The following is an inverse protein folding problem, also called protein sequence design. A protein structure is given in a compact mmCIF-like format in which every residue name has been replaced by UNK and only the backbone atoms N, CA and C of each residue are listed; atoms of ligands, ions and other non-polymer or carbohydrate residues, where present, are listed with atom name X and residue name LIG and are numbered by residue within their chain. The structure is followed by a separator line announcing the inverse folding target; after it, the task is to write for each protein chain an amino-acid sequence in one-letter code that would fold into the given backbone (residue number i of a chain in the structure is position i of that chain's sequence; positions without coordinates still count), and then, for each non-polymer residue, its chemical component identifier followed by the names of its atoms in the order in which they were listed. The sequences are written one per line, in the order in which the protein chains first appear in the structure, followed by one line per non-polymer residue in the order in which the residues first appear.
data_IF_876332328500
#
_entry.id   IF_876332328500
#
_cell.length_a   1.000
_cell.length_b   1.000
_cell.length_c   1.000
_cell.angle_alpha   90.00
_cell.angle_beta   90.00
_cell.angle_gamma   90.00
#
_symmetry.space_group_name_H-M   'P 1'
#
loop_
_entity.id
_entity.type
_entity.pdbx_description
1 polymer ?
#
# COMPACT_ATOMS: atom_id res chain seq x y z
N UNK A 1 -5.09 0.44 31.42
CA UNK A 1 -4.76 0.31 29.99
C UNK A 1 -4.07 -1.36 30.21
N UNK A 2 -4.60 -1.67 28.92
CA UNK A 2 -3.72 -3.45 28.46
C UNK A 2 -2.80 -3.14 27.85
N UNK A 3 -2.07 -4.27 27.37
CA UNK A 3 -0.70 -4.28 27.02
C UNK A 3 -0.85 -4.08 25.51
N UNK A 4 -2.27 -4.02 24.90
CA UNK A 4 -2.02 -3.86 23.55
C UNK A 4 -2.67 -2.09 23.57
N UNK A 5 -2.82 -1.36 24.50
CA UNK A 5 -3.09 -0.16 24.31
C UNK A 5 -1.74 0.56 24.98
N UNK A 6 -0.38 -0.18 25.61
CA UNK A 6 0.86 0.18 25.81
C UNK A 6 1.77 0.16 24.48
N UNK A 7 0.97 -0.95 23.86
CA UNK A 7 2.20 -1.15 22.22
C UNK A 7 1.55 -0.31 21.32
N UNK A 8 0.74 0.06 21.09
CA UNK A 8 0.17 0.98 20.30
C UNK A 8 0.43 2.57 20.65
N UNK A 9 0.34 3.03 21.89
CA UNK A 9 1.33 4.25 22.18
C UNK A 9 3.00 4.08 21.73
N UNK A 10 3.12 3.35 22.30
CA UNK A 10 4.74 3.22 22.10
C UNK A 10 5.68 3.18 20.53
N UNK A 11 4.35 2.44 19.78
CA UNK A 11 4.30 2.29 17.97
C UNK A 11 4.09 4.13 17.58
N UNK A 12 3.04 4.60 18.08
CA UNK A 12 2.80 6.36 17.68
C UNK A 12 3.94 7.05 17.85
N UNK A 13 4.61 6.95 19.32
CA UNK A 13 5.41 7.78 20.07
C UNK A 13 6.68 7.62 19.04
N UNK A 14 6.95 6.31 19.01
CA UNK A 14 8.38 5.48 17.78
C UNK A 14 8.30 6.03 16.17
N UNK A 15 7.07 6.01 15.59
CA UNK A 15 7.04 6.81 14.26
C UNK A 15 7.08 8.06 14.27
N UNK A 16 6.75 8.72 15.36
CA UNK A 16 6.67 10.45 15.36
C UNK A 16 7.73 10.80 15.35
N UNK A 17 8.45 9.96 16.68
CA UNK A 17 9.83 10.61 16.55
C UNK A 17 10.69 10.16 15.30
N UNK A 18 10.51 8.61 14.52
CA UNK A 18 11.35 8.83 13.39
C UNK A 18 11.06 10.05 12.27
N UNK A 19 9.73 10.56 12.54
CA UNK A 19 8.95 11.38 11.68
C UNK A 19 9.74 12.26 11.80
N UNK A 20 9.81 13.49 13.36
CA UNK A 20 10.38 13.74 13.90
C UNK A 20 12.28 14.18 13.36
N UNK A 21 12.61 13.33 13.56
CA UNK A 21 14.40 13.20 12.88
C UNK A 21 14.56 13.18 11.73
N UNK A 22 13.69 12.64 11.05
CA UNK A 22 13.96 12.77 9.45
C UNK A 22 13.60 13.57 8.71
N UNK A 23 13.25 15.01 9.23
CA UNK A 23 12.92 15.49 8.41
C UNK A 23 13.66 15.91 6.99
N UNK A 24 13.33 16.26 5.97
CA UNK A 24 14.06 16.55 4.88
C UNK A 24 14.34 18.24 4.82
N UNK A 25 15.18 18.70 4.91
CA UNK A 25 15.75 20.03 4.80
C UNK A 25 15.28 20.33 3.40
N UNK A 26 15.04 21.80 3.32
CA UNK A 26 15.22 22.48 1.95
C UNK A 26 13.70 22.33 0.94
N UNK A 27 13.04 21.94 1.07
CA UNK A 27 11.85 21.71 0.69
C UNK A 27 10.76 22.23 0.82
N UNK A 28 9.80 23.41 -0.25
CA UNK A 28 9.03 24.29 0.29
C UNK A 28 7.57 23.75 0.46
N UNK A 29 6.55 23.91 1.34
CA UNK A 29 5.50 23.20 1.35
C UNK A 29 5.03 22.77 0.47
N UNK A 30 4.77 24.16 -1.17
CA UNK A 30 3.97 23.88 -1.81
C UNK A 30 4.41 22.33 -2.62
N UNK A 31 6.17 22.33 -2.91
CA UNK A 31 6.57 21.21 -3.47
C UNK A 31 5.95 19.51 -2.45
N UNK A 32 5.69 19.52 -1.44
CA UNK A 32 5.28 18.80 -0.84
C UNK A 32 3.57 18.05 -0.68
N UNK A 33 2.82 19.26 -0.67
CA UNK A 33 1.56 19.11 -0.69
C UNK A 33 0.92 18.11 -1.69
N UNK A 34 1.34 18.16 -3.08
CA UNK A 34 0.66 16.70 -3.55
C UNK A 34 1.54 15.88 -3.27
N UNK A 35 2.98 15.53 -3.77
CA UNK A 35 3.04 13.86 -3.27
C UNK A 35 2.80 13.40 -2.02
N UNK A 36 2.83 14.16 -0.75
CA UNK A 36 2.82 13.85 0.78
C UNK A 36 1.21 13.97 0.55
N UNK A 37 0.86 14.80 0.34
CA UNK A 37 -1.16 14.98 0.42
C UNK A 37 -1.54 13.30 0.17
N UNK A 38 -1.10 13.09 -1.19
CA UNK A 38 -1.56 11.87 -2.24
C UNK A 38 -1.06 10.48 -1.39
N UNK A 39 0.26 10.43 -0.67
CA UNK A 39 0.36 9.26 -0.04
C UNK A 39 -0.06 8.75 1.20
N UNK A 40 -0.46 10.71 1.70
CA UNK A 40 -1.29 10.04 2.88
C UNK A 40 -2.73 9.60 3.13
N UNK A 41 -3.41 10.59 1.51
CA UNK A 41 -4.81 9.90 1.02
C UNK A 41 -4.76 8.84 0.46
N UNK A 42 -4.02 7.88 0.22
CA UNK A 42 -3.17 6.59 -0.60
C UNK A 42 -3.50 5.56 0.84
N UNK A 43 -2.41 5.98 1.68
CA UNK A 43 -1.90 4.88 2.50
C UNK A 43 -2.89 5.18 4.15
N UNK A 44 -3.25 6.57 4.38
CA UNK A 44 -3.86 6.56 6.12
C UNK A 44 -5.13 6.41 5.92
N UNK A 45 -5.42 7.59 5.01
CA UNK A 45 -7.14 7.55 4.49
C UNK A 45 -8.31 6.55 4.47
N UNK A 46 -7.49 5.29 3.83
CA UNK A 46 -8.38 4.09 3.55
C UNK A 46 -8.43 3.40 5.58
N UNK A 47 -7.64 3.82 5.85
CA UNK A 47 -7.55 3.16 7.37
C UNK A 47 -8.64 4.02 8.91
N UNK A 48 -7.87 4.99 8.43
CA UNK A 48 -8.86 6.21 9.15
C UNK A 48 -10.42 6.01 8.51
N UNK A 49 -10.79 6.00 7.50
CA UNK A 49 -11.88 6.17 7.20
C UNK A 49 -13.04 4.88 7.58
N UNK A 50 -11.99 3.55 7.78
CA UNK A 50 -12.42 2.61 8.11
C UNK A 50 -12.71 2.32 10.11
N UNK A 51 -11.45 2.96 10.30
CA UNK A 51 -11.66 3.09 12.08
C UNK A 51 -12.69 4.15 12.86
N UNK A 52 -12.77 5.28 11.92
CA UNK A 52 -13.19 6.35 12.41
C UNK A 52 -14.03 6.76 11.83
N UNK A 53 -14.19 7.00 10.46
CA UNK A 53 -15.44 7.69 9.91
C UNK A 53 -16.66 7.18 9.46
N UNK A 54 -16.08 5.85 9.22
CA UNK A 54 -17.42 5.10 8.63
C UNK A 54 -18.38 4.87 9.67
N UNK A 55 -17.56 4.00 11.09
CA UNK A 55 -18.68 3.93 12.24
C UNK A 55 -19.30 4.93 12.37
N UNK A 56 -18.97 6.25 12.39
CA UNK A 56 -19.86 7.98 13.18
C UNK A 56 -20.79 8.03 12.22
N UNK A 57 -21.00 7.48 10.50
CA UNK A 57 -22.00 7.57 9.86
C UNK A 57 -22.57 6.52 9.49
N UNK A 58 -22.60 5.40 9.24
CA UNK A 58 -22.97 4.06 9.78
C UNK A 58 -23.05 2.96 10.38
N UNK A 59 -24.13 2.46 11.05
CA UNK A 59 -24.65 1.08 11.76
C UNK A 59 -23.63 -0.04 11.52
N UNK A 60 -23.54 -0.43 9.99
CA UNK A 60 -22.97 -1.58 9.46
C UNK A 60 -22.43 -1.14 8.27
N UNK A 61 -21.77 -2.19 7.32
CA UNK A 61 -21.23 -1.59 5.98
C UNK A 61 -22.16 -2.00 4.96
N UNK A 62 -23.42 -3.12 5.38
CA UNK A 62 -24.56 -3.24 4.34
C UNK A 62 -25.14 -1.54 4.64
N UNK A 63 -25.25 -1.26 5.57
CA UNK A 63 -25.97 0.21 5.27
C UNK A 63 -25.50 1.21 4.86
N UNK A 64 -23.82 1.46 4.44
CA UNK A 64 -23.23 2.39 3.59
C UNK A 64 -23.40 1.91 2.11
N UNK A 65 -23.81 0.89 1.88
CA UNK A 65 -23.59 0.16 0.52
C UNK A 65 -22.39 0.18 -0.37
N UNK A 66 -22.37 1.08 -1.46
CA UNK A 66 -21.34 1.32 -2.03
C UNK A 66 -20.43 2.81 -1.86
N UNK A 67 -21.00 3.49 -0.52
CA UNK A 67 -20.87 4.31 -0.17
C UNK A 67 -19.41 4.36 0.72
N UNK A 68 -19.33 3.48 1.22
CA UNK A 68 -18.38 2.97 2.11
C UNK A 68 -16.70 2.89 1.30
N UNK A 69 -16.58 1.64 0.28
CA UNK A 69 -15.69 2.08 -0.25
C UNK A 69 -15.05 2.87 -1.58
N UNK A 70 -16.10 3.95 -1.57
CA UNK A 70 -16.33 5.35 -2.59
C UNK A 70 -15.70 6.25 -1.78
N UNK A 71 -15.57 6.07 -0.51
CA UNK A 71 -15.50 7.13 1.05
C UNK A 71 -13.55 6.80 1.21
N UNK A 72 -13.33 5.42 1.29
CA UNK A 72 -11.90 5.09 0.77
C UNK A 72 -11.17 5.47 -0.11
N UNK A 73 -11.57 6.09 -1.25
CA UNK A 73 -10.79 6.46 -2.13
C UNK A 73 -10.88 7.98 -2.82
N UNK A 74 -11.85 8.96 -2.38
CA UNK A 74 -12.87 10.01 -2.67
C UNK A 74 -11.17 10.96 -2.27
N UNK A 75 -10.97 11.01 -1.15
CA UNK A 75 -9.53 11.93 -1.15
C UNK A 75 -8.04 11.58 -2.21
N UNK A 76 -7.92 10.36 -2.20
CA UNK A 76 -6.67 10.11 -3.38
C UNK A 76 -7.24 10.85 -4.76
N UNK A 77 -8.72 10.53 -4.85
CA UNK A 77 -9.55 10.99 -6.51
C UNK A 77 -9.30 12.20 -6.25
N UNK A 78 -9.61 13.31 -5.57
CA UNK A 78 -9.15 14.58 -5.36
C UNK A 78 -7.99 14.91 -5.24
N UNK A 79 -6.87 14.36 -4.70
CA UNK A 79 -5.85 14.43 -5.21
C UNK A 79 -5.17 14.34 -6.68
N UNK A 80 -5.63 13.20 -7.36
CA UNK A 80 -5.59 13.17 -8.75
C UNK A 80 -5.83 13.82 -9.60
N UNK A 81 -7.52 13.80 -9.63
CA UNK A 81 -8.15 14.87 -10.07
C UNK A 81 -7.59 16.55 -10.00
N UNK A 82 -7.22 16.83 -8.83
CA UNK A 82 -6.26 18.58 -9.25
C UNK A 82 -5.17 18.80 -9.80
N UNK A 83 -4.35 17.30 -9.37
CA UNK A 83 -3.24 17.46 -10.19
C UNK A 83 -3.01 17.67 -11.61
N UNK A 84 -4.42 16.55 -12.13
CA UNK A 84 -4.68 16.64 -13.52
C UNK A 84 -5.35 17.89 -14.17
N UNK A 85 -6.13 18.74 -13.24
CA UNK A 85 -6.27 19.36 -13.85
C UNK A 85 -5.41 20.91 -13.55
N UNK A 86 -4.66 20.86 -13.15
CA UNK A 86 -3.26 21.70 -12.89
C UNK A 86 -2.11 20.95 -13.87
N UNK A 87 -2.27 20.35 -14.69
CA UNK A 87 -1.71 19.66 -15.27
C UNK A 87 -1.68 19.55 -16.73
N UNK A 88 -3.54 20.27 -16.84
CA UNK A 88 -3.69 20.65 -18.65
C UNK A 88 -3.68 21.64 -18.11
N UNK A 89 -4.11 22.62 -17.55
CA UNK A 89 -4.21 24.07 -17.21
C UNK A 89 -2.25 25.09 -17.43
N UNK A 90 -1.62 23.99 -16.93
CA UNK A 90 -0.24 24.46 -17.10
C UNK A 90 0.52 24.13 -18.36
N UNK A 91 -0.16 22.92 -19.04
CA UNK A 91 0.03 22.50 -20.50
C UNK A 91 1.67 21.48 -20.20
N UNK A 92 1.10 20.87 -19.47
CA UNK A 92 3.10 19.83 -18.91
C UNK A 92 2.36 18.64 -18.25
N UNK A 93 1.47 17.69 -19.24
CA UNK A 93 1.31 16.73 -19.08
C UNK A 93 2.02 15.59 -19.32
N UNK A 94 2.61 15.16 -18.55
CA UNK A 94 3.21 13.53 -18.95
C UNK A 94 2.58 12.31 -18.85
N UNK A 95 2.85 11.43 -19.36
CA UNK A 95 2.12 9.79 -19.42
C UNK A 95 3.15 8.98 -18.65
N UNK A 96 2.96 8.11 -17.37
CA UNK A 96 3.02 7.34 -17.16
C UNK A 96 2.91 5.62 -17.67
N UNK A 97 3.54 5.36 -18.49
CA UNK A 97 3.29 4.19 -18.95
C UNK A 97 3.32 3.34 -18.53
N UNK A 98 3.94 2.78 -17.35
CA UNK A 98 3.57 1.60 -16.04
C UNK A 98 2.07 1.75 -16.22
N UNK A 99 1.67 2.98 -15.54
CA UNK A 99 0.27 2.85 -14.78
C UNK A 99 -0.99 2.79 -16.44
N UNK A 100 -0.14 3.54 -17.27
CA UNK A 100 -1.60 3.40 -18.38
C UNK A 100 -1.29 1.58 -19.26
N UNK A 101 -0.60 1.04 -19.06
CA UNK A 101 -0.38 -0.86 -19.23
C UNK A 101 -1.31 -1.47 -17.88
N UNK A 102 -1.23 -1.01 -16.92
CA UNK A 102 -2.20 -1.26 -15.89
C UNK A 102 -3.88 -0.89 -16.06
N UNK A 103 -4.03 0.12 -16.70
CA UNK A 103 -5.40 1.04 -17.04
C UNK A 103 -5.95 0.02 -18.28
N UNK A 104 -4.88 -0.62 -18.96
CA UNK A 104 -5.87 -1.65 -19.70
C UNK A 104 -6.50 -2.79 -18.92
N UNK A 105 -6.54 -2.89 -17.61
CA UNK A 105 -7.43 -3.70 -17.23
C UNK A 105 -8.78 -3.39 -16.85
N UNK A 106 -8.91 -2.13 -17.03
CA UNK A 106 -10.07 -1.02 -16.39
C UNK A 106 -11.61 -1.58 -17.12
N UNK A 107 -10.97 -1.72 -18.59
CA UNK A 107 -12.45 -1.85 -19.39
C UNK A 107 -13.00 -3.13 -18.06
N UNK A 108 -12.39 -4.13 -18.07
CA UNK A 108 -12.63 -5.37 -17.34
C UNK A 108 -13.97 -5.24 -15.99
N UNK A 109 -13.62 -3.91 -15.51
CA UNK A 109 -14.27 -3.09 -14.20
C UNK A 109 -15.30 -2.20 -14.98
N UNK A 110 -15.18 -1.95 -15.85
CA UNK A 110 -15.95 -1.16 -16.88
C UNK A 110 -17.34 -2.23 -16.98
N UNK A 111 -17.04 -3.67 -17.35
CA UNK A 111 -18.03 -4.30 -17.26
C UNK A 111 -19.14 -4.87 -16.31
N UNK A 112 -18.03 -4.75 -15.03
CA UNK A 112 -18.86 -5.64 -14.31
C UNK A 112 -19.73 -4.16 -13.56
N UNK A 113 -19.79 -2.61 -13.48
CA UNK A 113 -20.18 -1.58 -13.28
C UNK A 113 -21.71 -1.66 -14.22
N UNK A 114 -21.19 -1.93 -15.72
CA UNK A 114 -22.76 -2.35 -16.36
C UNK A 114 -23.67 -3.42 -15.82
N UNK A 115 -23.00 -4.11 -15.18
CA UNK A 115 -23.76 -5.70 -14.88
C UNK A 115 -24.77 -5.58 -13.06
N UNK A 116 -24.46 -4.54 -12.29
CA UNK A 116 -24.97 -3.63 -11.21
C UNK A 116 -23.84 -4.27 -10.10
N UNK A 117 -22.99 -4.90 -10.48
CA UNK A 117 -21.93 -5.91 -9.40
C UNK A 117 -21.37 -5.09 -8.18
N UNK A 118 -20.90 -3.72 -9.19
CA UNK A 118 -20.21 -2.86 -8.19
C UNK A 118 -20.80 -0.90 -8.24
N UNK A 119 -20.64 -0.45 -7.38
CA UNK A 119 -21.01 1.07 -7.36
C UNK A 119 -20.38 2.10 -8.16
N UNK A 120 -20.89 2.76 -9.11
CA UNK A 120 -20.35 3.60 -10.30
C UNK A 120 -19.57 4.38 -9.52
N UNK A 121 -20.19 5.10 -8.29
CA UNK A 121 -18.97 5.74 -7.11
C UNK A 121 -17.97 5.72 -7.24
N UNK A 122 -17.67 4.39 -7.49
CA UNK A 122 -16.75 4.04 -6.66
C UNK A 122 -15.83 3.74 -8.09
N UNK A 123 -16.55 3.32 -9.11
CA UNK A 123 -15.50 3.22 -10.37
C UNK A 123 -15.18 4.60 -11.05
N UNK A 124 -15.80 5.21 -11.10
CA UNK A 124 -15.89 7.27 -11.37
C UNK A 124 -14.77 7.46 -10.69
N UNK A 125 -14.59 6.96 -9.14
CA UNK A 125 -13.51 7.66 -7.99
C UNK A 125 -12.40 7.06 -8.77
N UNK A 126 -12.57 5.34 -8.56
CA UNK A 126 -10.98 4.41 -9.04
C UNK A 126 -9.89 5.46 -10.65
N UNK A 127 -11.82 5.88 -11.35
CA UNK A 127 -10.88 6.34 -12.89
C UNK A 127 -10.06 7.38 -12.67
N UNK A 128 -10.91 8.21 -11.57
CA UNK A 128 -10.01 9.61 -11.48
C UNK A 128 -8.53 9.20 -11.17
N UNK A 129 -8.71 8.23 -9.84
CA UNK A 129 -7.29 7.85 -9.29
C UNK A 129 -6.42 7.98 -10.52
N UNK A 130 -6.82 6.59 -10.96
CA UNK A 130 -5.59 5.95 -12.54
C UNK A 130 -5.60 7.22 -13.42
N UNK A 131 -6.57 7.74 -13.50
CA UNK A 131 -6.06 8.89 -14.88
C UNK A 131 -5.31 9.91 -14.33
N UNK A 132 -5.22 10.31 -13.21
CA UNK A 132 -4.36 11.05 -12.59
C UNK A 132 -2.87 10.52 -11.97
N UNK A 133 -2.66 9.12 -12.30
CA UNK A 133 -1.51 8.53 -12.35
C UNK A 133 -1.15 8.31 -13.10
N UNK A 134 -2.03 8.24 -14.28
CA UNK A 134 -1.49 8.17 -15.59
C UNK A 134 -0.87 9.15 -16.58
N UNK A 135 -1.31 10.27 -15.96
CA UNK A 135 -1.80 12.10 -16.71
C UNK A 135 -1.28 12.61 -15.41
N UNK A 136 -0.39 12.84 -14.88
CA UNK A 136 0.45 13.84 -13.99
C UNK A 136 1.07 15.57 -14.72
N UNK A 137 1.14 15.97 -14.24
CA UNK A 137 2.08 17.27 -14.46
C UNK A 137 2.60 18.27 -13.69
N UNK A 138 2.68 17.09 -12.33
CA UNK A 138 3.86 17.56 -11.67
C UNK A 138 4.65 17.38 -11.60
N UNK A 139 6.26 18.59 -11.42
CA UNK A 139 7.60 17.74 -11.70
C UNK A 139 7.70 16.63 -11.18
N UNK A 140 8.68 15.97 -11.11
CA UNK A 140 9.21 14.47 -10.84
C UNK A 140 9.36 14.49 -9.51
N UNK A 141 7.96 13.36 -8.88
CA UNK A 141 8.19 13.36 -7.52
C UNK A 141 9.35 12.61 -7.01
N UNK A 142 10.28 12.94 -6.75
CA UNK A 142 11.31 12.62 -5.96
C UNK A 142 11.21 11.12 -4.80
N UNK A 143 11.77 10.27 -4.41
CA UNK A 143 11.71 9.41 -3.60
C UNK A 143 12.10 10.11 -2.61
N UNK A 144 12.54 10.88 -2.08
CA UNK A 144 12.55 11.68 -0.66
C UNK A 144 11.08 12.25 0.07
N UNK A 145 9.99 12.63 -1.27
CA UNK A 145 9.08 13.13 -1.04
C UNK A 145 8.26 11.58 -1.25
N UNK A 146 7.91 10.68 -1.65
CA UNK A 146 7.27 9.75 -1.62
C UNK A 146 7.43 8.86 -0.47
N UNK A 147 8.68 8.59 -0.01
CA UNK A 147 9.69 8.07 1.67
C UNK A 147 8.94 9.16 2.78
N UNK A 148 8.75 10.72 2.80
CA UNK A 148 8.18 11.48 3.49
C UNK A 148 6.53 10.86 3.78
N UNK A 149 5.83 10.92 2.24
CA UNK A 149 4.83 10.54 2.59
C UNK A 149 4.40 9.51 3.37
N UNK A 150 4.98 8.51 3.46
CA UNK A 150 4.52 6.92 3.67
C UNK A 150 5.27 6.97 5.39
N UNK A 151 6.16 7.65 5.90
CA UNK A 151 6.59 7.93 7.36
C UNK A 151 5.31 8.75 7.59
N UNK A 152 4.91 9.54 7.10
CA UNK A 152 3.53 10.24 7.83
C UNK A 152 2.10 9.59 7.63
N UNK A 153 2.41 8.92 6.91
CA UNK A 153 0.80 7.81 6.97
C UNK A 153 1.54 6.82 7.81
N UNK A 154 2.06 6.10 7.93
CA UNK A 154 2.48 5.31 9.17
C UNK A 154 2.04 5.89 10.83
N UNK A 155 2.73 7.40 10.86
CA UNK A 155 2.83 8.02 12.24
C UNK A 155 1.72 8.55 12.14
N UNK A 156 0.42 8.57 11.07
CA UNK A 156 -0.77 9.36 11.40
C UNK A 156 -1.78 7.98 11.85
N UNK A 157 -1.29 7.20 10.85
CA UNK A 157 -2.81 5.73 11.12
C UNK A 157 -2.26 5.58 12.71
N UNK A 158 -1.05 5.25 12.99
CA UNK A 158 -0.55 4.93 14.37
C UNK A 158 -0.96 6.06 15.72
N UNK A 159 -0.67 6.84 15.56
CA UNK A 159 -1.53 8.16 16.17
C UNK A 159 -2.84 7.97 16.22
N UNK A 160 -3.93 7.60 15.40
CA UNK A 160 -5.18 7.97 15.57
C UNK A 160 -5.67 6.38 16.14
N UNK A 161 -5.05 5.65 15.88
CA UNK A 161 -5.38 4.19 16.64
C UNK A 161 -4.93 3.97 17.70
N UNK A 162 -3.63 4.68 18.51
CA UNK A 162 -2.93 5.55 19.85
C UNK A 162 -4.13 5.91 20.62
N UNK A 163 -4.85 6.84 20.09
CA UNK A 163 -5.92 7.90 20.65
C UNK A 163 -6.93 7.05 20.50
N UNK A 164 -7.63 6.42 19.51
CA UNK A 164 -8.86 5.44 19.70
C UNK A 164 -8.59 4.31 20.72
N UNK A 165 -7.69 3.79 20.83
CA UNK A 165 -7.49 2.62 21.42
C UNK A 165 -7.49 3.41 23.40
N UNK A 166 -6.96 4.56 23.73
CA UNK A 166 -6.79 5.09 24.86
C UNK A 166 -8.20 5.67 25.35
N UNK A 167 -9.13 5.98 24.37
CA UNK A 167 -10.19 6.40 24.74
C UNK A 167 -11.40 6.33 24.53
N UNK A 168 -11.50 4.94 23.30
CA UNK A 168 -12.49 4.16 23.89
C UNK A 168 -11.87 2.73 22.91
N UNK A 169 -11.23 2.13 23.95
CA UNK A 169 -10.90 0.78 23.52
C UNK A 169 -11.45 -0.32 23.47
N UNK A 170 -12.73 -0.23 24.31
CA UNK A 170 -13.75 -1.60 23.57
C UNK A 170 -14.20 -1.38 22.07
N UNK A 171 -14.08 -0.09 21.47
CA UNK A 171 -14.49 0.04 20.03
C UNK A 171 -13.39 -0.44 19.01
N UNK A 172 -12.15 -0.62 19.95
CA UNK A 172 -11.08 -0.74 18.85
C UNK A 172 -10.30 -1.64 19.09
N UNK A 173 -10.37 -2.44 19.83
CA UNK A 173 -9.57 -3.50 21.05
C UNK A 173 -10.24 -4.53 21.50
N UNK A 174 -10.16 -5.33 20.73
CA UNK A 174 -11.42 -6.71 21.29
C UNK A 174 -11.17 -7.92 21.26
N UNK A 175 -11.75 -8.65 21.39
CA UNK A 175 -11.14 -10.10 22.37
C UNK A 175 -10.86 -10.88 20.63
N UNK A 176 -9.53 -11.73 20.56
CA UNK A 176 -8.89 -11.86 19.37
C UNK A 176 -9.80 -13.47 19.15
N UNK A 177 -10.07 -14.16 18.45
CA UNK A 177 -10.28 -15.85 17.97
C UNK A 177 -9.42 -16.25 18.31
N UNK A 178 -9.39 -17.94 19.08
CA UNK A 178 -8.47 -18.52 19.23
C UNK A 178 -7.52 -18.86 18.01
N UNK A 179 -7.57 -18.55 16.62
CA UNK A 179 -7.06 -19.23 16.01
C UNK A 179 -6.14 -17.84 14.81
N UNK A 180 -6.65 -16.84 15.83
CA UNK A 180 -5.77 -15.31 14.94
C UNK A 180 -5.33 -14.80 16.46
N UNK A 181 -5.08 -15.01 17.52
CA UNK A 181 -5.09 -14.61 18.94
C UNK A 181 -3.31 -14.54 18.55
N UNK A 182 -2.61 -13.43 19.64
CA UNK A 182 -1.43 -13.03 19.49
C UNK A 182 -1.25 -13.57 20.73
N UNK A 183 -0.20 -13.29 21.31
CA UNK A 183 0.25 -12.84 23.01
C UNK A 183 -0.71 -12.37 23.54
N UNK A 184 -1.05 -11.03 23.28
CA UNK A 184 -1.83 -9.91 23.41
C UNK A 184 -3.47 -10.51 23.88
N UNK A 185 -4.03 -11.51 23.81
CA UNK A 185 -5.32 -11.85 23.61
C UNK A 185 -6.56 -10.70 23.01
N UNK A 186 -5.96 -9.74 22.46
CA UNK A 186 -6.70 -8.63 22.04
C UNK A 186 -6.01 -8.55 20.66
N UNK A 187 -6.79 -8.09 19.90
CA UNK A 187 -7.24 -7.72 18.14
C UNK A 187 -7.21 -6.32 18.02
N UNK A 188 -6.41 -5.25 16.97
CA UNK A 188 -6.97 -3.76 16.75
C UNK A 188 -7.82 -4.27 15.20
N UNK A 189 -9.47 -3.97 15.43
CA UNK A 189 -10.44 -4.31 14.88
C UNK A 189 -11.60 -3.36 15.49
N UNK A 190 -12.64 -3.23 14.39
CA UNK A 190 -13.61 -2.40 14.67
C UNK A 190 -15.01 -3.36 14.29
N UNK A 191 -15.83 -3.20 15.19
CA UNK A 191 -17.14 -3.30 15.11
C UNK A 191 -18.02 -3.57 13.53
N UNK A 192 -17.99 -2.20 13.10
CA UNK A 192 -18.52 -1.87 11.72
C UNK A 192 -17.89 -2.80 10.61
N UNK A 193 -16.92 -3.74 10.92
CA UNK A 193 -16.37 -4.17 9.82
C UNK A 193 -16.36 -5.78 10.39
N UNK A 194 -16.34 -6.18 11.42
CA UNK A 194 -16.28 -7.47 11.99
C UNK A 194 -17.66 -8.25 12.00
N UNK A 195 -18.42 -7.90 11.12
CA UNK A 195 -19.84 -8.46 10.73
C UNK A 195 -20.13 -9.61 10.48
N UNK A 196 -18.76 -10.56 9.87
CA UNK A 196 -18.19 -12.52 10.26
C UNK A 196 -16.77 -12.21 9.82
N UNK A 197 -15.98 -12.57 11.47
CA UNK A 197 -14.78 -13.20 11.34
C UNK A 197 -13.30 -12.82 10.36
N UNK A 198 -13.68 -11.46 9.98
CA UNK A 198 -11.82 -11.18 9.20
C UNK A 198 -12.17 -9.34 9.32
N UNK A 199 -11.99 -8.94 10.08
CA UNK A 199 -11.56 -7.63 10.46
C UNK A 199 -10.70 -6.51 9.84
N UNK A 200 -10.84 -5.31 9.64
CA UNK A 200 -9.63 -4.61 8.98
C UNK A 200 -8.40 -4.53 9.68
N UNK A 201 -8.44 -5.12 11.01
CA UNK A 201 -7.26 -4.83 11.63
C UNK A 201 -6.24 -5.91 11.27
N UNK A 202 -6.30 -6.50 9.99
CA UNK A 202 -5.44 -7.43 8.93
C UNK A 202 -4.80 -6.35 8.15
N UNK A 203 -6.01 -5.53 7.84
CA UNK A 203 -5.09 -4.62 6.38
C UNK A 203 -4.14 -3.49 7.36
N UNK A 204 -4.60 -2.94 8.46
CA UNK A 204 -3.67 -2.14 8.91
C UNK A 204 -2.38 -2.54 9.13
N UNK A 205 -2.50 -3.67 9.59
CA UNK A 205 -1.14 -4.43 9.44
C UNK A 205 -0.81 -4.65 7.84
N UNK A 206 -0.88 -4.80 7.09
CA UNK A 206 -0.59 -5.12 5.55
C UNK A 206 -0.21 -3.17 5.01
N UNK A 207 -1.20 -2.23 5.55
CA UNK A 207 -0.68 -1.22 4.93
C UNK A 207 0.01 -0.16 5.65
N UNK A 208 0.85 -0.85 7.18
CA UNK A 208 2.08 -0.54 7.55
C UNK A 208 3.41 -1.33 6.57
N UNK A 209 3.32 -2.32 6.57
CA UNK A 209 4.04 -2.75 5.80
C UNK A 209 4.34 -2.84 4.12
N UNK A 210 3.38 -2.40 3.68
CA UNK A 210 3.40 -1.90 2.45
C UNK A 210 4.13 -0.59 2.56
N UNK A 211 3.62 0.42 3.41
CA UNK A 211 4.60 1.52 3.05
C UNK A 211 6.04 1.51 3.76
N UNK A 212 6.66 0.31 4.03
CA UNK A 212 7.29 0.38 4.89
C UNK A 212 8.81 0.47 3.89
N UNK A 213 8.99 -0.63 2.50
CA UNK A 213 10.02 -0.09 1.80
C UNK A 213 10.30 1.16 1.32
N UNK A 214 9.43 1.97 1.34
CA UNK A 214 9.99 3.74 0.66
C UNK A 214 10.23 4.30 2.02
N UNK A 215 9.20 4.10 2.91
CA UNK A 215 9.39 4.59 4.26
C UNK A 215 11.07 4.69 4.79
N UNK A 216 11.30 3.85 5.01
CA UNK A 216 12.61 3.63 4.97
C UNK A 216 14.05 4.05 4.33
N UNK A 217 13.45 4.30 2.95
CA UNK A 217 14.78 5.21 2.06
C UNK A 217 15.28 5.98 2.67
N UNK A 218 16.47 6.15 2.80
CA UNK A 218 17.24 7.37 2.89
C UNK A 218 17.12 7.86 4.14
N UNK A 219 17.38 7.32 5.12
CA UNK A 219 17.01 7.98 6.70
C UNK A 219 18.37 7.21 7.21
N UNK A 220 18.78 7.49 8.30
CA UNK A 220 19.72 7.10 9.73
C UNK A 220 19.12 5.55 9.86
N UNK A 221 19.97 4.30 10.23
CA UNK A 221 19.79 3.48 10.73
C UNK A 221 18.91 3.67 12.68
N UNK A 222 19.17 4.72 13.20
CA UNK A 222 18.39 4.79 13.95
C UNK A 222 16.92 5.05 13.92
N UNK A 223 16.69 5.92 12.77
CA UNK A 223 15.62 6.50 12.16
C UNK A 223 14.66 4.95 11.52
N UNK A 224 15.47 4.17 11.30
CA UNK A 224 14.73 2.62 10.47
C UNK A 224 14.51 1.94 11.60
N UNK A 225 15.40 1.82 12.86
CA UNK A 225 15.00 1.49 13.90
C UNK A 225 14.08 1.70 14.89
N UNK A 226 13.55 3.12 14.90
CA UNK A 226 12.24 3.35 15.68
C UNK A 226 11.31 3.15 14.66
N UNK A 227 11.13 3.20 13.42
CA UNK A 227 10.01 3.08 12.65
C UNK A 227 9.71 1.50 12.32
N UNK A 228 10.73 0.79 12.01
CA UNK A 228 10.47 -0.78 12.04
C UNK A 228 10.05 -1.08 13.35
N UNK A 229 10.11 -0.80 13.91
CA UNK A 229 9.93 -1.34 15.78
C UNK A 229 8.11 -0.75 15.67
N UNK A 230 8.08 0.59 15.70
CA UNK A 230 6.91 0.86 15.56
C UNK A 230 5.97 0.25 14.28
N UNK A 231 6.43 -0.26 13.54
CA UNK A 231 5.51 -1.03 12.27
C UNK A 231 5.34 -2.66 13.16
N UNK A 232 6.42 -3.00 13.68
CA UNK A 232 6.37 -4.58 14.28
C UNK A 232 5.80 -4.15 15.52
N UNK A 233 5.13 -3.38 16.51
CA UNK A 233 4.73 -3.23 16.94
C UNK A 233 2.96 -3.56 17.11
N UNK A 234 2.78 -2.40 15.92
CA UNK A 234 1.65 -2.00 15.99
C UNK A 234 1.48 -3.74 14.66
N UNK A 235 1.89 -4.26 14.37
CA UNK A 235 2.17 -5.16 13.43
C UNK A 235 0.73 -6.47 14.13
N UNK A 236 2.29 -6.94 15.62
CA UNK A 236 1.47 -7.82 16.53
C UNK A 236 -0.13 -7.68 17.14
N UNK A 237 -0.38 -6.11 17.52
CA UNK A 237 -1.76 -5.71 18.07
C UNK A 237 -2.51 -5.95 16.32
N UNK A 238 -2.71 -5.50 15.44
CA UNK A 238 -3.22 -6.05 14.28
C UNK A 238 -3.52 -7.32 14.01
N UNK A 239 -2.68 -8.37 14.90
CA UNK A 239 -2.90 -9.47 14.61
C UNK A 239 -2.49 -10.15 13.20
N UNK A 240 -1.95 -9.25 11.96
CA UNK A 240 -2.29 -10.03 10.96
C UNK A 240 -0.61 -10.72 10.68
N UNK A 241 -0.67 -11.96 10.87
CA UNK A 241 0.47 -12.71 10.33
C UNK A 241 1.41 -12.94 9.02
N UNK A 242 0.62 -12.07 7.99
CA UNK A 242 1.30 -12.49 6.84
C UNK A 242 1.86 -11.15 6.90
N UNK A 243 1.18 -9.81 7.58
CA UNK A 243 1.85 -8.97 7.82
C UNK A 243 3.29 -8.79 8.65
N UNK A 244 3.32 -9.66 9.25
CA UNK A 244 4.93 -9.71 10.42
C UNK A 244 5.31 -11.06 9.38
N UNK A 245 5.41 -11.37 8.41
CA UNK A 245 6.44 -12.28 7.49
C UNK A 245 6.73 -10.92 6.63
N UNK A 246 5.71 -10.47 6.19
CA UNK A 246 6.48 -9.58 4.86
C UNK A 246 7.48 -8.36 5.48
N UNK A 247 6.99 -8.37 6.87
CA UNK A 247 7.96 -6.89 7.78
C UNK A 247 9.30 -7.47 7.31
N UNK A 248 9.33 -8.70 7.09
CA UNK A 248 11.21 -9.08 6.83
C UNK A 248 11.92 -8.84 5.95
N UNK A 249 10.71 -9.03 4.76
CA UNK A 249 11.42 -8.38 3.57
C UNK A 249 11.54 -6.87 3.17
N UNK A 250 10.52 -6.33 3.82
CA UNK A 250 10.24 -5.23 3.81
C UNK A 250 11.22 -3.99 4.76
N UNK A 251 11.98 -4.76 5.87
CA UNK A 251 12.95 -4.00 6.93
C UNK A 251 14.18 -4.46 5.97
N UNK A 252 14.43 -5.76 5.40
CA UNK A 252 15.86 -6.00 5.08
C UNK A 252 16.32 -5.35 3.96
N UNK A 253 15.67 -4.97 2.89
CA UNK A 253 16.03 -4.46 1.75
C UNK A 253 16.43 -2.82 1.84
N UNK A 254 15.70 -2.51 2.77
CA UNK A 254 16.18 -0.48 3.07
C UNK A 254 17.21 -0.39 4.25
N UNK A 255 17.64 -1.70 5.24
CA UNK A 255 18.28 -2.00 5.95
C UNK A 255 19.77 -2.51 5.42
N UNK A 256 19.91 -3.15 4.35
CA UNK A 256 21.05 -3.13 3.87
C UNK A 256 21.50 -2.14 2.72
N UNK A 257 20.50 -1.62 1.74
CA UNK A 257 21.31 -0.69 1.45
C UNK A 257 21.56 0.36 1.83
N UNK A 258 21.32 0.98 3.39
CA UNK A 258 22.31 1.62 4.47
C UNK A 258 23.14 0.92 5.22
N UNK A 259 23.38 0.09 5.19
CA UNK A 259 24.81 -0.93 6.21
C UNK A 259 25.64 -1.36 5.15
N UNK A 260 25.02 -2.26 3.81
CA UNK A 260 26.03 -2.20 2.95
C UNK A 260 25.51 -1.94 1.22
N UNK A 261 25.54 -0.92 1.30
CA UNK A 261 25.40 -0.02 -0.10
C UNK A 261 25.52 -1.00 -0.90
N UNK A 262 26.89 -1.81 -1.37
CA UNK A 262 27.63 -2.52 -2.44
C UNK A 262 27.03 -3.86 -3.01
N UNK A 263 25.97 -4.37 -1.82
CA UNK A 263 25.34 -5.68 -2.00
C UNK A 263 23.65 -5.29 -2.03
N UNK A 264 22.82 -4.03 -1.57
CA UNK A 264 21.87 -3.72 -1.81
C UNK A 264 20.42 -4.46 -2.48
N UNK A 265 21.19 -4.01 -4.11
CA UNK A 265 20.59 -4.92 -5.22
C UNK A 265 20.17 -6.17 -5.31
N UNK A 266 21.56 -6.88 -4.69
CA UNK A 266 21.68 -8.08 -4.44
C UNK A 266 20.57 -8.69 -3.27
N UNK A 267 20.47 -8.39 -2.62
CA UNK A 267 19.74 -8.40 -1.28
C UNK A 267 17.92 -8.52 -2.03
N UNK A 268 18.03 -7.31 -2.44
CA UNK A 268 16.28 -6.92 -3.08
C UNK A 268 15.82 -7.75 -4.05
N UNK A 269 16.60 -8.44 -5.38
CA UNK A 269 16.60 -9.25 -5.78
C UNK A 269 16.75 -10.96 -5.24
N UNK A 270 17.14 -11.21 -4.42
CA UNK A 270 17.31 -12.61 -4.16
C UNK A 270 15.88 -12.31 -2.64
N UNK A 271 15.51 -11.40 -2.68
CA UNK A 271 14.16 -11.29 -1.66
C UNK A 271 12.76 -11.01 -2.66
N UNK A 272 13.05 -10.76 -3.86
CA UNK A 272 12.58 -10.26 -4.72
C UNK A 272 11.61 -12.65 -5.03
N UNK A 273 13.33 -12.89 -5.59
CA UNK A 273 13.14 -13.99 -6.11
C UNK A 273 12.30 -14.95 -5.53
N UNK A 274 12.64 -15.20 -3.61
CA UNK A 274 12.30 -15.79 -2.71
C UNK A 274 11.01 -15.66 -2.54
N UNK A 275 10.25 -14.58 -2.25
CA UNK A 275 9.19 -13.87 -2.09
C UNK A 275 7.91 -14.04 -3.41
N UNK A 276 8.55 -14.21 -4.68
CA UNK A 276 8.18 -14.63 -5.37
C UNK A 276 7.77 -16.46 -5.36
N UNK A 277 8.79 -17.26 -5.60
CA UNK A 277 8.43 -18.51 -5.31
C UNK A 277 7.22 -18.63 -4.30
N UNK A 278 7.64 -17.89 -2.75
CA UNK A 278 6.79 -18.17 -2.10
C UNK A 278 5.18 -17.73 -2.16
N UNK A 279 5.35 -16.99 -2.94
CA UNK A 279 3.66 -16.47 -3.31
C UNK A 279 2.88 -17.50 -4.10
N UNK A 280 3.72 -18.81 -5.39
CA UNK A 280 3.13 -19.23 -5.38
C UNK A 280 2.69 -20.69 -5.05
N UNK A 281 3.20 -20.68 -3.41
CA UNK A 281 3.04 -22.24 -2.91
C UNK A 281 1.70 -23.13 -2.72
N UNK A 282 0.30 -21.64 -2.42
CA UNK A 282 -0.87 -22.19 -2.95
C UNK A 282 -1.49 -22.96 -4.00
N UNK A 283 -0.59 -22.95 -5.34
CA UNK A 283 -0.63 -23.06 -7.09
C UNK A 283 -0.65 -24.52 -6.69
N UNK A 284 0.94 -24.77 -6.04
CA UNK A 284 2.22 -26.29 -6.01
C UNK A 284 0.95 -27.29 -5.41
N UNK A 285 1.08 -26.61 -4.08
CA UNK A 285 1.53 -27.42 -2.65
C UNK A 285 -0.15 -28.02 -2.77
N UNK A 286 -0.19 -29.53 -2.44
CA UNK A 286 -1.63 -29.92 -2.25
C UNK A 286 -1.98 -29.66 -0.81
N UNK A 287 -2.40 -28.58 -0.34
CA UNK A 287 -3.05 -28.45 1.00
C UNK A 287 -4.60 -28.95 0.99
N UNK A 288 -4.60 -29.41 2.21
CA UNK A 288 -5.85 -30.09 2.41
C UNK A 288 -7.12 -28.61 2.16
N UNK A 289 -8.16 -29.40 2.16
CA UNK A 289 -9.25 -28.50 2.07
C UNK A 289 -9.81 -27.25 3.72
N UNK A 290 -9.06 -27.71 4.81
CA UNK A 290 -9.34 -27.34 6.17
C UNK A 290 -8.35 -26.10 6.25
N UNK A 291 -7.05 -26.33 5.33
CA UNK A 291 -6.08 -25.65 5.84
C UNK A 291 -6.57 -24.29 5.74
N UNK A 292 -5.59 -23.08 6.95
CA UNK A 292 -5.75 -21.72 6.88
C UNK A 292 -7.41 -21.22 6.71
N UNK A 293 -8.02 -22.21 8.23
CA UNK A 293 -9.55 -21.54 7.40
C UNK A 293 -10.53 -21.98 6.54
N UNK A 294 -10.43 -23.24 6.32
CA UNK A 294 -10.96 -23.68 4.50
C UNK A 294 -10.52 -23.12 3.52
N UNK A 295 -9.43 -22.31 3.58
CA UNK A 295 -8.94 -22.09 2.05
C UNK A 295 -8.04 -22.83 1.29
N UNK A 296 -7.65 -24.27 1.57
CA UNK A 296 -7.56 -25.14 0.75
C UNK A 296 -8.37 -25.74 -0.36
N UNK A 297 -9.54 -25.29 0.11
CA UNK A 297 -10.98 -25.82 -0.71
C UNK A 297 -11.25 -24.71 -1.54
N UNK A 298 -11.09 -23.13 -1.06
CA UNK A 298 -11.11 -22.03 -1.91
C UNK A 298 -10.06 -22.25 -3.38
N UNK A 299 -8.70 -22.67 -3.12
CA UNK A 299 -7.33 -22.69 -3.85
C UNK A 299 -7.92 -23.88 -4.02
N UNK A 300 -8.38 -25.07 -4.40
CA UNK A 300 -8.51 -26.13 -5.42
C UNK A 300 -9.63 -25.50 -6.21
N UNK A 301 -11.01 -25.00 -6.16
CA UNK A 301 -11.96 -24.25 -6.69
C UNK A 301 -11.43 -23.75 -7.36
N UNK A 302 -10.48 -22.74 -6.73
CA UNK A 302 -9.94 -21.43 -8.33
C UNK A 302 -8.82 -22.33 -9.19
N UNK A 303 -8.34 -23.41 -8.92
CA UNK A 303 -7.66 -24.04 -10.43
C UNK A 303 -8.38 -24.48 -11.03
N UNK A 304 -9.67 -25.31 -10.74
CA UNK A 304 -10.93 -25.67 -11.42
C UNK A 304 -11.41 -24.32 -11.99
N UNK A 305 -11.47 -23.54 -11.75
CA UNK A 305 -12.05 -22.11 -12.43
C UNK A 305 -11.12 -21.56 -13.29
N UNK A 306 -9.78 -21.69 -13.15
CA UNK A 306 -9.16 -21.58 -14.26
C UNK A 306 -8.70 -22.22 -15.15
N UNK A 307 -9.04 -23.69 -15.10
CA UNK A 307 -9.09 -24.69 -16.27
C UNK A 307 -10.43 -24.08 -16.88
N UNK A 308 -11.55 -24.01 -16.64
CA UNK A 308 -12.76 -23.10 -17.54
C UNK A 308 -12.51 -22.38 -18.04
N UNK A 309 -12.31 -20.99 -17.74
CA UNK A 309 -11.73 -19.94 -18.36
C UNK A 309 -10.77 -19.32 -18.25
N UNK A 310 -9.16 -19.94 -18.89
CA UNK A 310 -8.02 -19.79 -18.27
C UNK A 310 -7.24 -18.35 -19.28
N UNK A 311 -7.82 -17.69 -20.50
CA UNK A 311 -7.41 -16.40 -20.91
C UNK A 311 -7.94 -15.25 -20.38
N UNK A 312 -8.92 -15.37 -20.39
CA UNK A 312 -10.08 -13.94 -19.96
C UNK A 312 -10.38 -14.20 -18.22
N UNK A 313 -10.52 -15.12 -18.07
CA UNK A 313 -11.11 -15.29 -16.32
C UNK A 313 -12.34 -15.20 -16.24
N UNK A 314 -13.28 -15.02 -14.61
CA UNK A 314 -14.59 -15.22 -14.66
C UNK A 314 -15.07 -13.65 -14.10
N UNK A 315 -14.29 -12.81 -13.73
CA UNK A 315 -14.39 -11.63 -13.96
C UNK A 315 -13.80 -11.06 -11.95
N UNK A 316 -13.60 -9.82 -12.05
CA UNK A 316 -13.13 -9.37 -10.58
C UNK A 316 -14.32 -9.55 -9.41
N UNK A 317 -15.31 -9.57 -9.94
CA UNK A 317 -16.92 -9.86 -9.09
C UNK A 317 -17.15 -11.14 -8.50
N UNK A 318 -16.44 -11.84 -9.49
CA UNK A 318 -16.97 -13.63 -9.36
C UNK A 318 -17.07 -14.23 -7.77
N UNK A 319 -15.33 -13.79 -7.05
CA UNK A 319 -15.38 -14.16 -5.85
C UNK A 319 -16.60 -14.09 -4.98
N UNK A 320 -17.25 -12.36 -5.29
CA UNK A 320 -18.28 -11.87 -4.70
C UNK A 320 -19.66 -12.44 -4.62
N UNK A 321 -20.01 -12.87 -6.04
CA UNK A 321 -21.11 -13.38 -5.96
C UNK A 321 -21.64 -14.82 -5.74
N UNK A 322 -19.95 -15.45 -5.03
CA UNK A 322 -20.46 -16.85 -4.76
C UNK A 322 -20.49 -16.89 -3.38
N UNK A 323 -19.85 -15.62 -2.54
CA UNK A 323 -20.38 -15.68 -1.63
C UNK A 323 -21.35 -15.48 -1.07
N UNK A 324 -22.26 -14.93 -1.19
CA UNK A 324 -23.93 -15.41 -1.30
C UNK A 324 -24.38 -16.79 -1.29
N UNK A 325 -23.16 -17.35 -1.62
CA UNK A 325 -23.58 -19.10 -1.50
C UNK A 325 -23.22 -19.70 0.04
N UNK A 326 -23.85 -20.53 1.00
CA UNK A 326 -23.79 -20.60 2.19
C UNK A 326 -22.43 -21.42 2.10
N UNK A 327 -21.56 -22.23 1.21
CA UNK A 327 -20.69 -22.81 1.47
C UNK A 327 -19.19 -21.72 1.73
N UNK A 328 -19.21 -20.77 0.99
CA UNK A 328 -18.16 -19.84 1.26
C UNK A 328 -17.89 -18.38 2.03
N UNK A 329 -19.30 -18.41 2.70
CA UNK A 329 -19.44 -17.04 3.36
C UNK A 329 -18.19 -16.63 4.39
N UNK A 330 -17.36 -17.55 4.73
CA UNK A 330 -16.32 -17.29 5.56
C UNK A 330 -14.98 -16.88 5.19
N UNK A 331 -14.96 -16.81 3.67
CA UNK A 331 -13.68 -16.23 3.11
C UNK A 331 -13.87 -16.05 1.27
N UNK A 332 -14.51 -14.93 1.00
CA UNK A 332 -14.84 -14.69 -0.16
C UNK A 332 -14.13 -14.35 -1.20
N UNK A 333 -12.89 -14.62 -1.39
CA UNK A 333 -11.55 -15.45 -2.55
C UNK A 333 -10.73 -16.22 -1.99
N UNK A 334 -9.92 -16.67 -2.48
CA UNK A 334 -8.76 -17.13 -2.55
C UNK A 334 -7.34 -16.82 -1.52
N UNK A 335 -7.38 -15.56 -1.65
CA UNK A 335 -6.30 -14.79 -0.81
C UNK A 335 -5.09 -15.22 -1.31
N UNK A 336 -5.00 -15.15 -2.90
CA UNK A 336 -3.50 -15.09 -3.33
C UNK A 336 -3.91 -14.69 -4.41
N UNK A 337 -2.23 -13.66 -4.93
CA UNK A 337 -2.53 -13.18 -5.99
C UNK A 337 -2.32 -13.98 -6.99
N UNK A 338 -2.04 -15.24 -7.46
CA UNK A 338 -2.27 -15.59 -9.13
C UNK A 338 -3.35 -16.74 -8.89
N UNK A 339 -4.27 -16.90 -8.00
CA UNK A 339 -5.08 -17.41 -8.03
C UNK A 339 -6.67 -16.22 -8.12
N UNK A 340 -6.37 -15.46 -7.28
CA UNK A 340 -6.90 -14.53 -7.62
C UNK A 340 -7.02 -13.31 -8.70
N UNK A 341 -6.28 -13.52 -9.35
CA UNK A 341 -6.25 -12.84 -10.63
C UNK A 341 -6.45 -13.32 -11.79
N UNK A 342 -5.55 -14.67 -11.76
CA UNK A 342 -6.18 -15.64 -12.66
C UNK A 342 -7.56 -15.78 -12.95
N UNK A 343 -8.56 -15.84 -11.69
CA UNK A 343 -9.94 -15.95 -11.32
C UNK A 343 -10.73 -15.12 -11.68
N UNK A 344 -10.07 -13.67 -11.94
CA UNK A 344 -10.61 -12.30 -11.59
C UNK A 344 -10.37 -12.10 -13.57
N UNK A 345 -9.59 -12.23 -13.63
CA UNK A 345 -8.80 -11.44 -15.19
C UNK A 345 -8.35 -12.28 -16.47
N UNK A 346 -7.75 -13.82 -15.96
CA UNK A 346 -7.03 -14.81 -16.49
C UNK A 346 -5.59 -14.33 -16.99
N UNK A 347 -5.28 -14.89 -17.30
CA UNK A 347 -3.89 -15.31 -17.59
C UNK A 347 -3.02 -14.14 -18.30
N UNK A 348 -4.15 -13.29 -19.33
CA UNK A 348 -4.43 -12.02 -20.09
C UNK A 348 -3.90 -10.88 -19.06
N UNK A 349 -4.45 -11.11 -18.23
CA UNK A 349 -4.59 -9.87 -16.49
C UNK A 349 -2.97 -10.21 -15.94
N UNK A 350 -3.03 -11.05 -15.86
CA UNK A 350 -1.45 -11.79 -14.83
C UNK A 350 -0.19 -11.12 -16.44
N UNK A 351 -0.34 -11.51 -17.18
CA UNK A 351 0.84 -10.91 -18.87
C UNK A 351 0.67 -9.59 -18.03
N UNK A 352 -0.45 -8.88 -18.16
CA UNK A 352 0.07 -7.30 -18.36
C UNK A 352 0.30 -6.91 -17.17
N UNK A 353 -0.11 -7.33 -15.98
CA UNK A 353 0.81 -7.01 -14.42
C UNK A 353 2.20 -7.41 -14.75
N UNK A 354 2.65 -8.61 -15.19
CA UNK A 354 3.68 -8.68 -14.59
C UNK A 354 4.59 -8.19 -16.17
N UNK A 355 4.05 -7.45 -17.35
CA UNK A 355 4.57 -6.33 -18.34
C UNK A 355 5.01 -5.01 -17.59
N UNK A 356 3.80 -4.73 -17.01
CA UNK A 356 4.05 -3.26 -16.04
C UNK A 356 5.33 -3.22 -15.30
N UNK A 357 5.10 -4.25 -14.10
CA UNK A 357 5.93 -4.60 -13.03
C UNK A 357 7.39 -4.53 -13.68
N UNK A 358 7.94 -5.65 -15.12
CA UNK A 358 8.45 -5.39 -15.47
C UNK A 358 9.17 -4.59 -16.53
N UNK A 359 8.61 -3.41 -16.90
CA UNK A 359 8.90 -2.02 -17.65
C UNK A 359 9.06 -1.02 -16.58
N UNK A 360 8.76 -1.61 -15.37
CA UNK A 360 8.65 -0.55 -14.24
C UNK A 360 10.30 -0.53 -13.74
N UNK A 361 10.22 -2.05 -13.42
CA UNK A 361 11.97 -2.23 -12.65
C UNK A 361 12.57 -1.63 -13.73
N UNK A 362 12.69 -2.20 -14.81
CA UNK A 362 13.66 -1.84 -16.12
C UNK A 362 14.13 -1.04 -16.33
N UNK A 363 13.17 0.50 -16.48
CA UNK A 363 13.36 1.74 -16.51
C UNK A 363 13.92 2.37 -15.14
N UNK A 364 13.44 1.88 -14.02
CA UNK A 364 13.84 2.30 -13.06
C UNK A 364 15.24 3.06 -12.61
N UNK A 365 15.08 4.32 -11.98
CA UNK A 365 16.86 5.13 -11.95
C UNK A 365 17.50 3.71 -10.82
N UNK A 366 19.13 3.70 -10.67
CA UNK A 366 19.62 2.76 -10.03
C UNK A 366 19.43 3.15 -8.48
N UNK A 367 19.13 4.34 -8.67
CA UNK A 367 18.78 4.74 -6.97
C UNK A 367 17.50 4.52 -6.58
N UNK A 368 16.81 4.19 -6.91
CA UNK A 368 15.00 4.29 -6.39
C UNK A 368 14.94 2.29 -6.83
N UNK A 369 15.56 1.73 -7.86
CA UNK A 369 15.56 0.25 -8.48
C UNK A 369 15.44 -0.83 -6.87
N UNK A 370 16.46 -0.38 -6.02
CA UNK A 370 15.94 -1.60 -4.67
C UNK A 370 14.88 -1.01 -4.06
N UNK A 371 14.56 0.25 -3.10
CA UNK A 371 13.32 0.08 -3.16
C UNK A 371 11.89 -0.25 -3.37
N UNK A 372 12.04 -0.01 -5.08
CA UNK A 372 11.15 -0.63 -5.83
C UNK A 372 11.07 -1.83 -6.14
N UNK A 373 12.05 -2.58 -6.04
CA UNK A 373 12.19 -4.04 -6.45
C UNK A 373 12.29 -4.71 -5.11
N UNK A 374 12.37 -3.94 -3.53
CA UNK A 374 11.71 -4.26 -2.41
C UNK A 374 10.67 -4.08 -2.18
N UNK A 375 9.87 -2.98 -2.24
CA UNK A 375 8.71 -3.25 -2.28
C UNK A 375 7.74 -4.36 -2.99
N UNK A 376 7.81 -4.45 -4.88
CA UNK A 376 7.22 -5.73 -5.27
C UNK A 376 7.57 -6.98 -4.44
N UNK A 377 8.73 -6.88 -3.93
CA UNK A 377 9.20 -8.19 -2.80
C UNK A 377 8.27 -8.35 -1.86
N UNK A 378 7.93 -7.11 -1.55
CA UNK A 378 7.09 -7.07 0.02
C UNK A 378 5.34 -7.66 -0.65
N UNK A 379 4.83 -7.10 -1.11
CA UNK A 379 4.05 -6.90 -1.95
C UNK A 379 3.81 -8.48 -1.97
N UNK A 380 4.48 -9.75 -2.83
CA UNK A 380 4.52 -10.70 -3.22
C UNK A 380 4.25 -11.91 -1.78
N UNK A 381 5.16 -11.44 -1.11
CA UNK A 381 5.19 -12.05 0.24
C UNK A 381 3.72 -11.88 1.07
N UNK A 382 3.38 -10.60 1.03
CA UNK A 382 1.50 -10.41 1.66
C UNK A 382 1.18 -10.98 0.76
N UNK A 383 1.22 -11.27 -0.69
CA UNK A 383 0.35 -12.33 -1.77
C UNK A 383 0.11 -13.58 -1.89
N UNK A 384 1.28 -14.36 -0.45
CA UNK A 384 0.65 -15.39 -1.02
C UNK A 384 -0.46 -15.50 -0.21
N UNK A 385 -1.04 -14.96 1.11
CA UNK A 385 -1.58 -15.58 1.89
C UNK A 385 -3.08 -14.61 2.22
N UNK A 386 -2.55 -13.21 0.77
CA UNK A 386 -3.63 -12.17 1.05
C UNK A 386 -3.87 -11.99 -0.25
N UNK A 387 -4.93 -11.20 -1.39
CA UNK A 387 -5.12 -10.83 -2.49
C UNK A 387 -5.05 -8.98 -2.29
N UNK A 388 -4.14 -8.73 -2.24
CA UNK A 388 -3.24 -7.30 -1.30
C UNK A 388 -3.06 -5.99 -3.19
N UNK A 389 -2.80 -6.80 -3.92
CA UNK A 389 -2.64 -6.73 -5.49
C UNK A 389 -3.67 -6.79 -6.47
N UNK A 390 -4.28 -5.52 -6.64
CA UNK A 390 -5.46 -5.55 -7.76
C UNK A 390 -5.96 -4.61 -8.32
N UNK A 391 -4.74 -4.46 -9.41
CA UNK A 391 -4.45 -2.96 -9.69
C UNK A 391 -5.53 -2.49 -10.50
N UNK A 392 -7.18 -3.67 -10.86
CA UNK A 392 -8.42 -3.51 -11.70
C UNK A 392 -9.62 -3.53 -10.58
N UNK A 393 -9.12 -3.41 -9.39
CA UNK A 393 -9.50 -3.30 -7.70
C UNK A 393 -9.26 -2.55 -6.96
N UNK A 394 -9.03 -1.15 -6.95
CA UNK A 394 -8.30 -0.29 -5.95
C UNK A 394 -9.31 -0.23 -4.67
N UNK A 395 -10.12 -1.51 -4.31
CA UNK A 395 -11.30 -0.94 -2.91
C UNK A 395 -11.08 -1.99 -1.91
N UNK A 396 -9.70 -2.99 -2.01
CA UNK A 396 -8.79 -3.20 -0.41
C UNK A 396 -7.76 -2.69 0.10
N UNK A 397 -6.55 -2.46 -0.93
CA UNK A 397 -5.47 -2.05 -0.52
C UNK A 397 -4.92 -1.08 -1.68
N UNK A 398 -5.84 -0.28 -2.22
CA UNK A 398 -4.99 0.57 -3.55
C UNK A 398 -3.56 1.02 -3.67
N UNK A 399 -3.02 1.21 -2.43
CA UNK A 399 -1.95 1.51 -1.87
C UNK A 399 -0.60 0.81 -2.40
N UNK A 400 -1.06 -0.72 -2.42
CA UNK A 400 -0.40 -1.76 -3.36
C UNK A 400 0.06 -1.66 -4.83
N UNK A 401 -0.97 -1.14 -5.43
CA UNK A 401 -1.11 -1.11 -6.80
C UNK A 401 -0.07 0.67 -7.31
N UNK A 402 -0.46 1.73 -6.41
CA UNK A 402 -0.90 3.03 -7.05
C UNK A 402 0.54 3.11 -6.11
N UNK A 403 1.22 2.77 -5.15
CA UNK A 403 2.43 3.58 -4.74
C UNK A 403 3.68 3.69 -5.13
N UNK A 404 3.54 1.96 -5.86
CA UNK A 404 5.29 2.41 -6.78
C UNK A 404 5.18 3.20 -8.35
N UNK A 405 4.00 3.59 -8.32
CA UNK A 405 3.54 4.21 -9.76
C UNK A 405 4.31 5.79 -9.49
N UNK A 406 3.99 6.09 -8.22
CA UNK A 406 4.34 7.47 -7.54
C UNK A 406 5.69 7.83 -7.73
N UNK A 407 6.54 6.80 -8.19
CA UNK A 407 8.06 6.62 -7.43
C UNK A 407 9.09 7.00 -8.70
N UNK A 408 8.17 7.70 -9.71
CA UNK A 408 8.70 7.85 -11.18
C UNK A 408 9.70 8.61 -12.05
N UNK A 409 10.99 7.88 -12.17
CA UNK A 409 11.77 8.35 -13.10
C UNK A 409 11.88 9.95 -13.29
N UNK A 410 13.45 10.21 -12.25
CA UNK A 410 14.66 10.59 -12.92
C UNK A 410 15.50 11.09 -11.80
N UNK A 411 16.42 10.72 -11.57
CA UNK A 411 17.57 11.20 -10.48
C UNK A 411 17.50 12.76 -11.20
N UNK A 412 17.18 14.02 -10.44
CA UNK A 412 17.72 15.39 -10.22
C UNK A 412 19.49 15.16 -10.76
N UNK A 413 20.38 14.15 -10.14
CA UNK A 413 21.69 14.20 -10.49
C UNK A 413 22.25 14.48 -11.62
N UNK A 414 21.68 14.01 -12.74
CA UNK A 414 21.51 14.08 -14.09
C UNK A 414 20.81 15.45 -14.87
N UNK A 415 20.75 16.55 -14.02
CA UNK A 415 21.23 18.19 -14.20
C UNK A 415 22.86 18.17 -14.52
N UNK A 416 23.05 18.91 -15.61
CA UNK A 416 24.49 18.92 -16.38
C UNK A 416 25.04 19.80 -15.07
N UNK A 417 26.21 19.52 -14.18
CA UNK A 417 27.47 20.03 -13.63
C UNK A 417 27.43 21.73 -14.12
N UNK A 418 27.10 22.01 -15.24
CA UNK A 418 26.73 23.29 -15.78
C UNK A 418 26.11 24.49 -15.18
N UNK A 419 25.33 24.70 -14.51
CA UNK A 419 24.66 25.74 -13.81
C UNK A 419 24.64 26.00 -12.57
N UNK A 420 25.21 25.28 -11.80
CA UNK A 420 25.86 25.88 -10.26
C UNK A 420 26.77 26.73 -11.01
N UNK A 421 26.97 28.01 -11.54
CA UNK A 421 28.03 28.74 -11.19
C UNK A 421 27.74 29.59 -9.71
N UNK A 422 28.78 29.15 -9.36
CA UNK A 422 29.10 29.53 -7.98
C UNK A 422 28.84 31.11 -8.30
N UNK A 423 27.83 31.34 -8.34
CA UNK A 423 27.94 32.86 -7.78
C UNK A 423 28.61 33.03 -6.17
N UNK A 424 29.69 33.74 -6.09
CA UNK A 424 30.86 33.80 -5.04
C UNK A 424 29.89 34.39 -4.02
N UNK A 425 29.56 33.89 -3.11
CA UNK A 425 29.66 34.06 -1.73
C UNK A 425 30.48 35.47 -1.22
N UNK A 426 30.41 36.30 -1.67
CA UNK A 426 31.76 37.58 -1.82
C UNK A 426 31.48 37.95 0.36
N UNK A 427 32.64 37.02 0.90
CA UNK A 427 32.51 37.36 2.14
C UNK A 427 32.37 39.29 2.41
N UNK A 428 31.03 39.82 3.01
CA UNK A 428 30.87 41.27 3.28
C UNK A 428 32.08 41.58 3.99
N UNK A 429 32.34 42.63 3.09
CA UNK A 429 33.50 43.95 3.28
C UNK A 429 33.70 43.93 4.91
N UNK A 430 34.77 43.77 5.20
CA UNK A 430 35.64 43.13 6.74
C UNK A 430 35.57 44.80 7.08
N UNK A 431 34.28 45.06 8.30
CA UNK A 431 34.10 46.56 8.42
C UNK A 431 35.06 46.88 9.96
N UNK A 432 36.20 46.42 9.60
CA UNK A 432 37.41 47.06 10.83
C UNK A 432 36.60 48.48 11.27
N UNK A 433 36.74 49.00 12.34
CA UNK A 433 36.52 50.33 12.89
C UNK A 433 38.21 51.26 12.50
N UNK A 434 37.65 52.01 11.53
CA UNK A 434 39.15 53.07 12.12
C UNK A 434 39.47 53.81 13.03
N UNK A 435 40.53 53.46 14.09
CA UNK A 435 40.93 53.94 15.21
C UNK A 435 42.30 54.47 15.03
#
# INVERSE_FOLDING_TARGET
MTIAQYFLIAAALLAAGAVYLSRPRGYRLTELVFPVGFVLALGAWPMISGFIVAPLIWDSPSASGGLFATMQVLPTAAFAGWAFVRALVNGKLTLNLTALILATLLPVVGVFVATGDASIFYFAAATVVLLGVVLHGEPKITLDQVALGCRLSIATMLVCFAVLATFWPSSVLLPCPTFKCSILNQVLTVQFTSGNYGGIGNLVGIFLVLLLPFALARIDVKCILLLASSVLLAGVVAGSRTALIAFVIAAVVPLAARLRPSIHVVVAWCAFAGALIFSMLPLYYPYRGTSFTLRGYLWDRAKQLITENPIVGHGPGFWRSQGDSAVFQANYSAHNIWLDVAVSVGLLGIAVIVIAVGYHIAHASQAMKPYLVGYYATVLALCAFESVYVPYYLGIAPIAALLPLLADYRDSTTASPEEVTLTEFQPAPDMRPSV
#
